data_IF_450773889105
#
_entry.id   IF_450773889105
#
_cell.length_a   1.000
_cell.length_b   1.000
_cell.length_c   1.000
_cell.angle_alpha   90.00
_cell.angle_beta   90.00
_cell.angle_gamma   90.00
#
_symmetry.space_group_name_H-M   'P 1'
#
loop_
_entity.id
_entity.type
_entity.pdbx_description
1 polymer ?
#
# COMPACT_ATOMS: atom_id res chain seq x y z
N UNK A 1 7.46 5.46 8.26
CA UNK A 1 8.92 5.02 8.73
C UNK A 1 7.73 3.79 9.88
N UNK A 2 7.72 2.31 9.58
CA UNK A 2 7.25 1.35 10.97
C UNK A 2 8.63 0.93 11.20
N UNK A 3 8.28 1.64 12.61
CA UNK A 3 9.36 1.53 13.87
C UNK A 3 9.70 -0.76 13.97
N UNK A 4 8.27 -0.95 14.04
CA UNK A 4 8.09 -2.55 14.57
C UNK A 4 8.98 -3.47 13.34
N UNK A 5 8.68 -3.12 11.79
CA UNK A 5 8.81 -3.64 10.93
C UNK A 5 10.65 -3.13 10.37
N UNK A 6 10.85 -2.24 10.99
CA UNK A 6 12.81 -1.44 10.86
C UNK A 6 13.24 -2.39 12.21
N UNK A 7 12.86 -3.09 13.54
CA UNK A 7 13.33 -3.37 14.98
C UNK A 7 14.00 -4.74 14.00
N UNK A 8 13.18 -5.57 13.20
CA UNK A 8 13.01 -6.94 12.99
C UNK A 8 13.70 -7.20 11.81
N UNK A 9 13.73 -6.44 11.05
CA UNK A 9 14.46 -6.69 9.67
C UNK A 9 15.55 -5.67 9.70
N UNK A 10 15.94 -5.03 10.47
CA UNK A 10 16.97 -3.69 10.43
C UNK A 10 17.09 -2.53 9.29
N UNK A 11 16.25 -3.18 8.56
CA UNK A 11 16.35 -1.35 7.09
C UNK A 11 15.16 -1.25 6.91
N UNK A 12 13.72 -1.91 7.07
CA UNK A 12 12.31 -0.84 6.70
C UNK A 12 12.05 -1.61 5.14
N UNK A 13 11.62 -0.13 4.57
CA UNK A 13 11.42 -0.96 2.91
C UNK A 13 12.92 -0.50 2.17
N UNK A 14 13.01 -1.12 2.34
CA UNK A 14 14.80 -1.42 1.28
C UNK A 14 14.25 -1.76 -0.48
N UNK A 15 14.90 -0.60 -1.15
CA UNK A 15 15.16 -1.18 -2.50
C UNK A 15 16.89 -1.89 -2.66
N UNK A 16 17.02 -2.93 -3.29
CA UNK A 16 18.78 -3.39 -3.55
C UNK A 16 18.58 -3.54 -5.34
N UNK A 17 19.37 -3.26 -6.03
CA UNK A 17 19.54 -3.20 -7.22
C UNK A 17 17.94 -2.99 -8.18
N UNK A 18 17.59 -1.66 -7.91
CA UNK A 18 15.61 -1.36 -8.07
C UNK A 18 14.78 -2.32 -7.82
N UNK A 19 14.90 -3.49 -6.95
CA UNK A 19 14.18 -4.20 -6.66
C UNK A 19 13.59 -4.24 -5.56
N UNK A 20 12.12 -4.48 -4.42
CA UNK A 20 11.71 -4.15 -3.37
C UNK A 20 12.39 -5.57 -2.82
N UNK A 21 12.90 -5.59 -1.44
CA UNK A 21 13.05 -6.64 -0.27
C UNK A 21 12.12 -6.85 0.56
N UNK A 22 10.94 -7.39 0.35
CA UNK A 22 10.58 -7.88 1.81
C UNK A 22 9.24 -7.13 1.97
N UNK A 23 9.14 -6.31 0.50
CA UNK A 23 7.89 -5.68 0.62
C UNK A 23 7.03 -5.35 -0.99
N UNK A 24 6.23 -5.50 -1.22
CA UNK A 24 5.40 -5.59 -2.62
C UNK A 24 5.01 -3.90 -2.52
N UNK A 25 4.88 -3.70 -3.87
CA UNK A 25 4.59 -1.99 -4.36
C UNK A 25 3.30 -2.83 -5.32
N UNK A 26 2.01 -2.60 -5.24
CA UNK A 26 0.72 -2.78 -6.11
C UNK A 26 0.28 -1.39 -6.57
N UNK A 27 0.43 -1.12 -8.21
CA UNK A 27 -0.12 -0.02 -8.79
C UNK A 27 -1.56 -0.50 -8.62
N UNK A 28 -2.83 0.54 -8.44
CA UNK A 28 -4.28 -0.02 -7.68
C UNK A 28 -4.71 1.06 -9.37
N UNK A 29 -4.44 1.89 -9.98
CA UNK A 29 -5.03 2.13 -10.80
C UNK A 29 -5.10 1.36 -12.20
N UNK A 30 -3.66 0.98 -12.67
CA UNK A 30 -3.25 0.02 -13.50
C UNK A 30 -2.38 -1.43 -12.96
N UNK A 31 -3.34 -2.74 -12.83
CA UNK A 31 -2.94 -4.19 -11.76
C UNK A 31 -1.57 -4.25 -12.77
N UNK A 32 -1.52 -4.08 -13.88
CA UNK A 32 -0.52 -4.74 -15.02
C UNK A 32 0.66 -4.45 -14.46
N UNK A 33 0.79 -2.92 -14.01
CA UNK A 33 2.09 -2.51 -13.46
C UNK A 33 2.46 -2.77 -11.29
N UNK A 34 2.49 -3.91 -11.37
CA UNK A 34 3.13 -4.41 -10.12
C UNK A 34 4.37 -4.39 -10.06
N UNK A 35 5.14 -4.16 -9.23
CA UNK A 35 6.36 -5.03 -8.55
C UNK A 35 6.76 -6.03 -7.40
N UNK A 36 5.80 -6.91 -7.68
CA UNK A 36 5.29 -8.33 -6.99
C UNK A 36 6.11 -9.53 -7.90
N UNK A 37 6.72 -9.21 -9.14
CA UNK A 37 7.85 -10.42 -9.69
C UNK A 37 8.89 -9.51 -9.76
N UNK A 38 9.71 -10.55 -9.23
CA UNK A 38 11.23 -10.72 -9.48
C UNK A 38 12.25 -9.86 -10.67
N UNK A 39 11.06 -10.14 -11.80
CA UNK A 39 11.38 -9.90 -12.74
C UNK A 39 11.41 -8.31 -13.22
N UNK A 40 9.96 -7.67 -12.45
CA UNK A 40 9.40 -6.69 -12.63
C UNK A 40 9.81 -5.42 -12.03
N UNK A 41 10.09 -4.21 -12.28
CA UNK A 41 10.23 -2.98 -11.74
C UNK A 41 8.74 -2.03 -11.65
N UNK A 42 8.56 -1.06 -11.16
CA UNK A 42 7.20 -0.92 -11.01
C UNK A 42 7.46 0.44 -11.08
N UNK A 43 6.81 1.24 -12.31
CA UNK A 43 7.03 2.95 -12.66
C UNK A 43 5.78 3.52 -11.93
N UNK A 44 6.55 4.72 -11.69
CA UNK A 44 5.66 5.87 -10.80
C UNK A 44 5.24 6.79 -11.32
N UNK A 45 3.51 6.52 -12.24
CA UNK A 45 3.21 6.92 -13.15
C UNK A 45 2.45 8.47 -12.69
N UNK A 46 2.27 9.39 -13.22
CA UNK A 46 1.36 10.94 -12.54
C UNK A 46 0.10 10.52 -12.64
N UNK A 47 -0.69 10.87 -11.58
CA UNK A 47 -2.12 10.11 -11.16
C UNK A 47 -2.50 9.05 -10.79
N UNK A 48 -1.47 8.18 -10.50
CA UNK A 48 -1.47 6.34 -10.42
C UNK A 48 -1.74 6.81 -8.68
N UNK A 49 -2.13 5.65 -7.70
CA UNK A 49 -2.71 5.36 -6.84
C UNK A 49 -1.57 3.76 -6.42
N UNK A 50 -1.13 4.18 -5.25
CA UNK A 50 -0.07 2.62 -5.07
C UNK A 50 -0.59 2.16 -3.85
N UNK A 51 -0.23 0.94 -4.07
CA UNK A 51 -0.71 0.00 -2.37
C UNK A 51 0.63 -0.69 -2.11
N UNK A 52 1.54 -0.16 -1.10
CA UNK A 52 2.73 -1.01 -0.42
C UNK A 52 2.77 -1.61 0.82
N UNK A 53 3.35 -2.30 0.53
CA UNK A 53 3.15 -3.31 2.06
C UNK A 53 4.61 -4.22 2.51
N UNK A 54 4.76 -4.64 3.43
CA UNK A 54 5.39 -6.01 3.75
C UNK A 54 4.87 -7.38 3.78
N UNK A 55 5.26 -7.84 2.79
CA UNK A 55 4.86 -9.14 2.81
C UNK A 55 4.83 -9.69 3.43
N UNK A 56 5.37 -9.80 4.53
CA UNK A 56 5.51 -10.81 5.59
C UNK A 56 3.75 -9.94 6.67
N UNK A 57 2.94 -10.87 6.42
CA UNK A 57 1.35 -11.03 7.35
C UNK A 57 1.34 -10.12 8.62
N UNK A 58 2.41 -10.47 9.44
CA UNK A 58 2.76 -10.39 11.18
C UNK A 58 3.14 -8.53 11.02
N UNK A 59 3.44 -8.12 10.29
CA UNK A 59 3.76 -6.78 9.47
C UNK A 59 3.11 -6.11 8.21
N UNK A 60 2.07 -6.52 8.10
CA UNK A 60 1.60 -5.87 7.09
C UNK A 60 1.08 -4.73 7.23
N UNK A 61 1.70 -3.93 7.65
CA UNK A 61 0.94 -2.49 7.93
C UNK A 61 1.63 -1.62 6.54
N UNK A 62 -0.08 -1.52 5.91
CA UNK A 62 -0.51 -1.17 4.39
C UNK A 62 -0.67 0.52 4.28
N UNK A 63 0.06 0.71 3.45
CA UNK A 63 0.54 2.39 2.60
C UNK A 63 -0.42 2.51 1.45
N UNK A 64 -0.71 3.77 1.55
CA UNK A 64 -1.84 4.09 0.03
C UNK A 64 -0.26 5.65 -0.47
N UNK A 65 -0.04 5.22 -1.76
CA UNK A 65 1.21 6.39 -2.69
C UNK A 65 0.05 6.80 -3.39
N UNK A 66 -0.15 8.43 -3.60
CA UNK A 66 -0.63 8.97 -4.72
C UNK A 66 0.59 10.17 -5.25
N UNK A 67 0.64 10.00 -6.50
CA UNK A 67 1.75 10.47 -7.44
C UNK A 67 0.64 11.81 -7.80
N UNK A 68 1.28 13.04 -7.88
CA UNK A 68 0.52 14.15 -8.18
C UNK A 68 1.47 15.51 -8.54
N UNK A 69 1.60 15.83 -9.38
CA UNK A 69 2.80 17.19 -9.68
C UNK A 69 3.90 16.55 -9.42
N UNK A 70 4.28 15.36 -9.48
CA UNK A 70 5.84 14.79 -9.23
C UNK A 70 5.91 14.91 -7.68
N UNK A 71 4.76 15.12 -6.98
CA UNK A 71 4.94 14.75 -5.68
C UNK A 71 4.04 13.70 -5.49
N UNK A 72 4.81 12.59 -4.37
CA UNK A 72 4.41 11.76 -3.75
C UNK A 72 3.78 12.01 -2.21
N UNK A 73 2.48 11.92 -2.06
CA UNK A 73 1.74 11.74 -1.12
C UNK A 73 1.03 10.46 -1.04
N UNK A 74 1.83 9.77 0.25
CA UNK A 74 2.22 8.39 1.57
C UNK A 74 1.06 8.69 2.46
N UNK A 75 -0.38 8.24 2.67
CA UNK A 75 -1.06 7.51 3.33
C UNK A 75 -0.05 6.66 4.29
N UNK A 76 -0.36 6.07 5.46
CA UNK A 76 0.85 5.28 6.24
C UNK A 76 0.08 4.16 7.38
N UNK A 77 0.36 2.99 7.19
CA UNK A 77 -0.71 2.03 8.12
C UNK A 77 -2.04 2.07 8.29
N UNK A 78 -2.31 2.23 6.92
CA UNK A 78 -4.20 2.70 6.69
C UNK A 78 -5.07 1.39 7.74
N UNK A 79 -4.78 0.20 7.59
CA UNK A 79 -4.93 -1.00 8.22
C UNK A 79 -5.12 -1.20 9.60
N UNK A 80 -4.03 -0.18 10.48
CA UNK A 80 -4.14 -0.48 11.85
C UNK A 80 -4.46 0.67 12.46
N UNK A 81 -5.47 0.12 13.62
CA UNK A 81 -5.97 0.85 14.71
C UNK A 81 -4.89 2.13 15.55
N UNK A 82 -5.41 3.34 15.40
CA UNK A 82 -4.60 4.82 16.08
C UNK A 82 -3.24 4.78 15.79
N UNK A 83 -2.66 3.60 14.99
CA UNK A 83 -0.77 3.61 14.10
C UNK A 83 -1.03 4.72 12.93
N UNK A 84 -1.56 4.91 12.32
CA UNK A 84 -1.62 5.65 10.97
C UNK A 84 -2.76 6.86 10.72
N UNK A 85 -2.66 6.95 8.70
CA UNK A 85 -4.00 7.72 8.40
C UNK A 85 -5.05 6.41 7.93
N UNK A 86 -6.20 7.04 8.53
CA UNK A 86 -7.87 6.71 8.37
C UNK A 86 -7.99 6.01 7.07
N UNK A 87 -7.97 4.77 6.51
CA UNK A 87 -8.65 4.88 5.16
C UNK A 87 -9.61 5.72 4.51
N UNK A 88 -10.88 6.54 5.75
CA UNK A 88 -11.74 7.66 5.01
C UNK A 88 -10.87 8.55 4.58
N UNK A 89 -10.15 9.16 5.39
CA UNK A 89 -8.87 10.29 4.96
C UNK A 89 -8.38 10.53 3.63
N UNK A 90 -7.85 8.81 3.12
CA UNK A 90 -6.98 8.44 2.01
C UNK A 90 -9.07 8.98 0.82
N UNK A 91 -9.92 8.32 0.95
CA UNK A 91 -11.13 8.01 0.33
C UNK A 91 -11.48 9.38 -0.02
N UNK A 92 -11.85 10.37 1.03
CA UNK A 92 -11.40 11.64 0.90
C UNK A 92 -11.09 12.54 -0.03
N UNK A 93 -9.55 12.23 0.20
CA UNK A 93 -8.70 12.79 -0.61
C UNK A 93 -8.64 12.67 -1.93
N UNK A 94 -8.64 11.44 -2.20
CA UNK A 94 -8.27 10.95 -3.92
C UNK A 94 -10.32 11.17 -4.43
N UNK A 95 -10.99 11.47 -3.63
CA UNK A 95 -12.48 11.76 -4.46
C UNK A 95 -12.11 13.16 -4.75
N UNK A 96 -11.60 14.03 -4.09
CA UNK A 96 -11.23 15.35 -4.64
C UNK A 96 -10.45 15.12 -5.62
N UNK A 97 -9.24 14.26 -5.51
CA UNK A 97 -7.98 14.65 -6.76
C UNK A 97 -8.21 13.95 -8.06
N UNK A 98 -9.39 13.32 -8.07
CA UNK A 98 -9.69 12.26 -9.32
C UNK A 98 -11.31 12.58 -9.88
N UNK A 99 -11.46 14.10 -9.46
CA UNK A 99 -12.56 14.27 -9.46
C UNK A 99 -13.21 14.59 -11.02
N UNK A 100 -12.03 14.72 -11.86
CA UNK A 100 -12.53 14.43 -13.56
C UNK A 100 -12.11 13.38 -14.13
N UNK A 101 -11.64 12.25 -13.12
CA UNK A 101 -11.53 10.77 -13.93
C UNK A 101 -13.01 9.81 -14.19
N UNK A 102 -12.79 9.70 -15.70
CA UNK A 102 -13.93 8.88 -16.12
C UNK A 102 -14.22 7.34 -15.09
N UNK A 103 -13.27 6.84 -14.35
CA UNK A 103 -12.81 5.78 -13.64
C UNK A 103 -12.81 6.21 -12.23
N UNK A 104 -12.99 7.07 -11.54
CA UNK A 104 -13.33 7.22 -10.27
C UNK A 104 -13.46 6.96 -9.18
N UNK A 105 -14.82 6.10 -9.33
CA UNK A 105 -15.53 4.79 -8.53
C UNK A 105 -14.98 3.71 -8.31
N UNK A 106 -14.75 3.03 -9.35
CA UNK A 106 -13.68 1.98 -9.67
C UNK A 106 -12.53 1.94 -8.99
N UNK A 107 -11.70 2.98 -8.99
CA UNK A 107 -10.41 3.52 -8.05
C UNK A 107 -10.72 3.66 -7.10
N UNK A 108 -11.60 4.28 -6.57
CA UNK A 108 -12.58 4.48 -4.92
C UNK A 108 -12.34 2.96 -4.49
N UNK A 109 -13.38 2.12 -5.46
CA UNK A 109 -13.54 0.72 -4.63
C UNK A 109 -12.26 0.04 -4.79
N UNK A 110 -11.33 0.17 -5.99
CA UNK A 110 -10.09 -0.87 -5.63
C UNK A 110 -9.26 -0.13 -4.33
N UNK A 111 -9.32 1.09 -3.89
CA UNK A 111 -8.51 1.58 -2.29
C UNK A 111 -8.81 0.84 -1.48
N UNK A 112 -10.53 1.23 -1.16
CA UNK A 112 -11.29 0.74 0.09
C UNK A 112 -10.99 -0.91 -0.16
N UNK A 113 -10.68 -1.73 -1.15
CA UNK A 113 -10.62 -2.78 -1.15
C UNK A 113 -8.84 -3.20 -1.55
N UNK A 114 -8.24 -2.47 -0.78
CA UNK A 114 -6.53 -2.05 -1.74
C UNK A 114 -6.06 -3.87 -0.88
N UNK A 115 -6.21 -4.35 -0.04
CA UNK A 115 -5.95 -5.90 0.72
C UNK A 115 -6.03 -6.74 -0.23
N UNK A 116 -6.96 -7.26 -1.18
CA UNK A 116 -7.36 -7.54 -2.19
C UNK A 116 -6.36 -8.02 -3.31
N UNK A 117 -5.65 -6.78 -3.15
CA UNK A 117 -4.77 -6.47 -4.50
C UNK A 117 -2.99 -6.70 -4.58
N UNK A 118 -3.27 -6.78 -2.87
CA UNK A 118 -1.83 -7.46 -1.97
C UNK A 118 -0.85 -8.91 -1.98
N UNK A 119 0.31 -8.72 -2.40
CA UNK A 119 1.21 -10.23 -2.10
C UNK A 119 1.53 -10.40 -0.71
N UNK A 120 0.74 -11.33 0.06
CA UNK A 120 0.79 -11.74 1.44
C UNK A 120 1.67 -12.89 1.58
N UNK A 121 2.47 -12.95 2.22
CA UNK A 121 3.19 -14.24 2.97
C UNK A 121 2.39 -14.77 3.96
N UNK A 122 1.64 -16.29 4.00
CA UNK A 122 1.13 -16.29 5.25
C UNK A 122 2.50 -16.94 5.97
N UNK A 123 2.48 -16.77 7.32
CA UNK A 123 3.63 -16.88 8.09
C UNK A 123 2.58 -17.34 9.54
N UNK A 124 3.10 -18.27 10.44
CA UNK A 124 2.35 -18.93 11.18
C UNK A 124 2.74 -18.20 12.39
N UNK A 125 2.18 -16.72 12.79
CA UNK A 125 2.05 -16.09 13.55
C UNK A 125 0.85 -15.82 14.21
N UNK A 126 1.86 -16.19 15.74
CA UNK A 126 0.59 -16.10 16.78
C UNK A 126 0.35 -14.24 17.05
N UNK A 127 0.75 -13.44 16.34
CA UNK A 127 0.72 -12.17 17.17
C UNK A 127 0.89 -11.55 15.66
N UNK A 128 0.22 -10.33 15.17
CA UNK A 128 -0.33 -9.18 14.40
C UNK A 128 0.29 -7.99 15.39
N UNK A 129 1.27 -7.34 14.65
CA UNK A 129 1.73 -6.35 15.17
C UNK A 129 0.97 -5.00 14.89
N UNK A 130 0.20 -4.92 14.53
CA UNK A 130 -1.29 -4.22 13.93
C UNK A 130 -2.75 -5.07 14.17
N UNK A 131 -3.57 -4.38 14.88
CA UNK A 131 -4.92 -4.64 14.75
C UNK A 131 -5.57 -4.28 13.68
N UNK A 132 -5.78 -4.78 12.39
CA UNK A 132 -6.22 -4.52 11.68
C UNK A 132 -7.35 -3.95 11.58
N UNK A 133 -7.94 -2.93 11.03
CA UNK A 133 -9.31 -2.66 11.07
C UNK A 133 -10.12 -3.31 9.99
N UNK A 134 -11.30 -4.08 10.86
CA UNK A 134 -12.45 -5.23 10.20
C UNK A 134 -12.94 -4.72 8.89
N UNK A 135 -12.21 -5.35 7.97
CA UNK A 135 -12.88 -5.35 6.60
C UNK A 135 -13.58 -6.07 5.93
N UNK A 136 -15.03 -5.32 6.70
CA UNK A 136 -16.48 -5.63 6.36
C UNK A 136 -16.52 -6.07 5.01
N UNK A 137 -16.31 -7.43 4.89
CA UNK A 137 -16.76 -8.26 3.21
C UNK A 137 -18.53 -7.95 2.95
#
# INVERSE_FOLDING_TARGET
>A
LIPEYRKINGKGFLVENDRSIGFFVQDLTDLSNSGISLDKCIDFIEGHIYHFSPIKRRFSFSHIAFLKGGKLTIFSSINCKDKGDSLDDVLAYLDKKLANRVNKEELLKRVKDFRKYGSYSTVDATHLECEEIDQIS
#
